data_IF_793979791894
#
_entry.id   IF_793979791894
#
_cell.length_a   1.000
_cell.length_b   1.000
_cell.length_c   1.000
_cell.angle_alpha   90.00
_cell.angle_beta   90.00
_cell.angle_gamma   90.00
#
_symmetry.space_group_name_H-M   'P 1'
#
loop_
_entity.id
_entity.type
_entity.pdbx_description
1 polymer ?
#
# COMPACT_ATOMS: atom_id res chain seq x y z
N UNK A 1 -0.42 -33.96 -53.85
CA UNK A 1 0.68 -32.97 -53.46
C UNK A 1 0.76 -33.32 -52.34
N UNK A 2 1.86 -33.85 -51.13
CA UNK A 2 1.67 -32.95 -49.49
C UNK A 2 2.66 -31.97 -49.70
N UNK A 3 2.72 -31.06 -48.98
CA UNK A 3 3.82 -30.13 -48.19
C UNK A 3 4.24 -30.21 -47.06
N UNK A 4 4.65 -30.98 -46.19
CA UNK A 4 5.51 -31.26 -44.53
C UNK A 4 6.29 -30.33 -44.70
N UNK A 5 6.23 -29.18 -43.88
CA UNK A 5 7.42 -28.45 -43.38
C UNK A 5 7.91 -29.03 -41.83
N UNK A 6 9.26 -29.05 -41.63
CA UNK A 6 9.80 -29.91 -41.16
C UNK A 6 10.17 -28.63 -39.97
N UNK A 7 9.51 -28.73 -38.55
CA UNK A 7 9.58 -27.91 -37.45
C UNK A 7 11.57 -28.00 -37.10
N UNK A 8 11.98 -27.56 -37.36
CA UNK A 8 13.75 -27.78 -36.36
C UNK A 8 13.71 -27.44 -35.11
N UNK A 9 13.60 -28.44 -34.39
CA UNK A 9 13.88 -28.35 -33.14
C UNK A 9 14.24 -27.73 -32.01
N UNK A 10 14.14 -26.62 -31.17
CA UNK A 10 14.60 -25.65 -30.29
C UNK A 10 16.29 -26.50 -29.69
N UNK A 11 17.30 -25.81 -30.30
CA UNK A 11 18.55 -26.61 -29.24
C UNK A 11 18.28 -26.46 -27.58
N UNK A 12 18.56 -27.60 -27.01
CA UNK A 12 18.67 -27.94 -25.59
C UNK A 12 19.59 -26.66 -24.82
N UNK A 13 19.05 -25.76 -24.58
CA UNK A 13 19.66 -24.85 -23.90
C UNK A 13 18.90 -23.93 -22.71
N UNK A 14 18.56 -24.21 -21.68
CA UNK A 14 17.81 -23.72 -20.46
C UNK A 14 17.99 -22.89 -20.77
N UNK A 15 16.51 -21.88 -20.61
CA UNK A 15 17.09 -20.37 -20.82
C UNK A 15 17.22 -19.54 -19.09
N UNK A 16 17.31 -20.03 -18.27
CA UNK A 16 17.83 -19.82 -17.04
C UNK A 16 19.52 -19.54 -16.65
N UNK A 17 20.15 -20.47 -17.42
CA UNK A 17 21.60 -20.48 -16.97
C UNK A 17 22.81 -19.88 -17.55
N UNK A 18 23.23 -18.60 -16.85
CA UNK A 18 24.04 -17.93 -17.42
C UNK A 18 25.41 -18.61 -18.16
N UNK A 19 25.61 -18.15 -18.89
CA UNK A 19 26.67 -18.46 -20.30
C UNK A 19 28.01 -18.85 -19.39
N UNK A 20 28.40 -18.81 -18.16
CA UNK A 20 29.44 -18.89 -17.39
C UNK A 20 29.44 -20.52 -16.84
N UNK A 21 28.46 -20.91 -16.43
CA UNK A 21 28.35 -22.14 -16.07
C UNK A 21 28.60 -23.48 -16.97
N UNK A 22 29.73 -23.78 -16.60
CA UNK A 22 30.30 -25.16 -17.22
C UNK A 22 29.54 -26.54 -16.20
N UNK A 23 29.12 -27.30 -17.74
CA UNK A 23 28.57 -28.73 -17.48
C UNK A 23 28.79 -29.29 -16.95
N UNK A 24 29.67 -29.40 -15.87
CA UNK A 24 30.87 -31.10 -15.32
C UNK A 24 30.01 -31.15 -13.70
N UNK A 25 29.39 -31.47 -13.59
CA UNK A 25 28.69 -32.22 -12.50
C UNK A 25 27.48 -32.95 -12.66
N UNK A 26 28.16 -34.13 -12.86
CA UNK A 26 27.02 -34.86 -12.85
C UNK A 26 27.13 -36.27 -11.91
N UNK A 27 25.56 -36.61 -11.25
CA UNK A 27 25.80 -37.20 -10.48
C UNK A 27 25.05 -38.43 -11.24
N UNK A 28 25.39 -39.27 -11.36
CA UNK A 28 24.33 -40.65 -11.49
C UNK A 28 23.70 -41.01 -10.52
N UNK A 29 22.10 -41.30 -9.93
CA UNK A 29 21.78 -42.71 -9.85
C UNK A 29 20.16 -42.31 -9.46
N UNK A 30 19.70 -43.27 -10.29
CA UNK A 30 18.35 -43.30 -9.98
C UNK A 30 18.14 -44.14 -9.38
N UNK A 31 17.02 -45.03 -8.58
CA UNK A 31 15.41 -45.15 -8.77
C UNK A 31 14.73 -45.29 -7.64
N UNK A 32 13.43 -45.86 -7.82
CA UNK A 32 12.13 -45.34 -8.23
C UNK A 32 10.94 -45.57 -7.56
N UNK A 33 9.95 -45.41 -8.01
CA UNK A 33 8.12 -45.18 -7.59
C UNK A 33 7.58 -46.18 -6.46
N UNK A 34 6.85 -45.42 -5.78
CA UNK A 34 5.54 -46.69 -5.02
C UNK A 34 4.72 -45.54 -5.14
N UNK A 35 3.25 -45.26 -5.49
CA UNK A 35 1.86 -45.58 -4.84
C UNK A 35 0.71 -46.50 -5.95
N UNK A 36 0.20 -47.34 -5.40
CA UNK A 36 -1.14 -46.55 -4.14
C UNK A 36 -1.55 -47.50 -3.44
N UNK A 37 -2.39 -47.11 -2.44
CA UNK A 37 -4.16 -47.70 -2.47
C UNK A 37 -5.01 -47.34 -1.37
N UNK A 38 -5.64 -46.38 -1.33
CA UNK A 38 -7.04 -46.52 -0.41
C UNK A 38 -8.11 -47.67 -0.24
N UNK A 39 -8.35 -47.74 0.98
CA UNK A 39 -9.56 -48.08 0.64
C UNK A 39 -11.19 -47.71 1.47
N UNK A 40 -12.32 -47.78 1.03
CA UNK A 40 -13.26 -46.81 1.94
C UNK A 40 -14.07 -48.30 2.42
N UNK A 41 -15.39 -48.18 3.11
CA UNK A 41 -15.61 -47.94 4.59
C UNK A 41 -16.17 -49.32 4.89
N UNK A 42 -16.81 -48.98 6.11
CA UNK A 42 -18.09 -50.03 6.66
C UNK A 42 -18.97 -49.20 7.81
N UNK A 43 -20.25 -49.87 7.99
CA UNK A 43 -20.97 -49.07 8.84
C UNK A 43 -21.67 -50.25 10.07
N UNK A 44 -22.71 -49.45 10.28
CA UNK A 44 -23.24 -49.92 11.66
C UNK A 44 -23.97 -48.94 12.85
N UNK A 45 -24.81 -48.06 12.88
CA UNK A 45 -26.01 -48.93 13.93
C UNK A 45 -25.79 -48.58 15.31
N UNK A 46 -26.73 -48.55 16.43
CA UNK A 46 -27.81 -48.12 16.05
C UNK A 46 -28.54 -47.25 17.74
N UNK A 47 -29.71 -46.89 17.52
CA UNK A 47 -30.44 -46.30 18.86
C UNK A 47 -30.68 -45.02 19.36
N UNK A 48 -31.63 -44.43 19.77
CA UNK A 48 -32.85 -44.57 19.38
C UNK A 48 -33.24 -43.84 20.31
N UNK A 49 -34.72 -43.25 20.08
CA UNK A 49 -36.07 -42.72 21.10
C UNK A 49 -36.05 -41.60 21.95
N UNK A 50 -36.77 -40.20 22.46
CA UNK A 50 -38.18 -40.10 21.74
C UNK A 50 -37.99 -38.77 21.97
N UNK A 51 -39.42 -38.27 21.45
CA UNK A 51 -40.80 -37.79 21.60
C UNK A 51 -41.00 -36.99 22.08
N UNK A 52 -41.65 -35.99 22.07
CA UNK A 52 -42.92 -35.66 20.88
C UNK A 52 -42.91 -33.41 21.34
N UNK A 53 -43.76 -33.44 20.80
CA UNK A 53 -44.92 -32.93 19.28
C UNK A 53 -46.31 -32.02 20.34
N UNK A 54 -46.71 -31.51 18.71
CA UNK A 54 -48.00 -31.04 18.79
C UNK A 54 -47.78 -29.61 18.40
N UNK A 55 -47.82 -28.83 17.46
CA UNK A 55 -49.06 -29.45 16.39
C UNK A 55 -50.06 -27.79 16.81
N UNK A 56 -50.57 -26.37 16.02
CA UNK A 56 -50.44 -26.55 14.79
C UNK A 56 -50.94 -25.16 14.70
N UNK A 57 -51.25 -24.38 13.22
CA UNK A 57 -52.57 -24.42 12.45
C UNK A 57 -53.12 -23.05 13.05
N UNK A 58 -53.37 -22.13 11.96
CA UNK A 58 -53.56 -21.71 10.48
C UNK A 58 -54.42 -20.36 10.39
N UNK A 59 -54.22 -19.83 9.16
CA UNK A 59 -55.01 -18.17 8.82
C UNK A 59 -54.37 -17.79 7.58
N UNK A 60 -55.06 -17.81 6.47
CA UNK A 60 -54.33 -17.53 5.14
C UNK A 60 -55.44 -16.05 5.09
N UNK A 61 -55.29 -15.53 3.84
CA UNK A 61 -55.78 -14.75 2.80
C UNK A 61 -55.18 -12.93 2.92
N UNK A 62 -55.09 -12.25 2.09
CA UNK A 62 -55.10 -12.18 0.07
C UNK A 62 -54.56 -11.37 -0.55
N UNK A 63 -54.27 -11.46 -1.58
CA UNK A 63 -53.80 -10.85 -2.71
C UNK A 63 -53.39 -9.22 -3.18
N UNK A 64 -52.31 -9.20 -3.88
CA UNK A 64 -52.57 -8.56 -5.00
C UNK A 64 -50.91 -8.18 -5.98
N UNK A 65 -50.68 -8.62 -7.01
CA UNK A 65 -49.52 -8.17 -7.61
C UNK A 65 -50.25 -8.12 -9.05
N UNK A 66 -49.87 -7.13 -10.20
CA UNK A 66 -49.97 -7.27 -11.59
C UNK A 66 -48.59 -7.09 -11.85
N UNK A 67 -47.71 -8.33 -12.86
CA UNK A 67 -46.77 -8.44 -13.90
C UNK A 67 -47.23 -7.42 -14.84
N UNK A 68 -46.12 -7.06 -16.07
CA UNK A 68 -44.88 -7.57 -16.20
C UNK A 68 -44.08 -6.96 -17.20
N UNK A 69 -42.80 -7.04 -17.43
CA UNK A 69 -42.00 -6.61 -18.55
C UNK A 69 -40.76 -7.25 -18.80
N UNK A 70 -40.94 -8.65 -19.42
CA UNK A 70 -39.20 -9.13 -19.60
C UNK A 70 -38.51 -8.94 -21.44
N UNK A 71 -37.51 -8.68 -21.11
CA UNK A 71 -36.94 -9.03 -22.24
C UNK A 71 -34.81 -9.43 -21.72
N UNK A 72 -34.53 -10.47 -21.95
CA UNK A 72 -33.38 -11.22 -22.01
C UNK A 72 -32.83 -11.04 -23.26
N UNK A 73 -31.81 -11.31 -23.50
CA UNK A 73 -30.48 -11.45 -24.73
C UNK A 73 -29.43 -11.99 -23.52
N UNK A 74 -29.00 -13.35 -23.94
CA UNK A 74 -28.23 -13.53 -24.32
C UNK A 74 -26.42 -13.23 -23.70
N UNK A 75 -25.80 -13.67 -22.52
CA UNK A 75 -24.36 -14.30 -22.71
C UNK A 75 -23.88 -14.24 -23.72
N UNK A 76 -23.08 -14.17 -24.61
CA UNK A 76 -21.35 -14.41 -25.10
C UNK A 76 -21.13 -13.67 -25.26
N UNK A 77 -19.42 -13.66 -25.56
CA UNK A 77 -18.15 -12.45 -25.96
C UNK A 77 -17.52 -11.84 -24.93
N UNK A 78 -16.71 -12.72 -24.01
CA UNK A 78 -15.27 -11.94 -22.96
C UNK A 78 -14.46 -11.62 -24.07
N UNK A 79 -14.51 -10.64 -24.84
CA UNK A 79 -13.63 -10.09 -25.53
C UNK A 79 -12.25 -9.17 -24.03
N UNK A 80 -11.19 -9.64 -23.90
CA UNK A 80 -9.81 -9.58 -22.89
C UNK A 80 -10.08 -7.86 -23.82
N UNK A 81 -10.19 -7.05 -22.95
CA UNK A 81 -9.82 -5.42 -23.14
C UNK A 81 -8.28 -5.13 -22.04
N UNK A 82 -8.09 -6.10 -21.95
CA UNK A 82 -7.26 -5.95 -20.19
C UNK A 82 -5.95 -5.59 -20.53
N UNK A 83 -5.52 -4.04 -21.36
CA UNK A 83 -4.82 -3.72 -21.32
C UNK A 83 -3.93 -2.64 -21.42
N UNK A 84 -5.23 -1.82 -22.42
CA UNK A 84 -5.29 -0.24 -22.90
C UNK A 84 -5.81 0.45 -22.09
N UNK A 85 -6.57 0.22 -21.02
CA UNK A 85 -7.01 0.50 -20.00
C UNK A 85 -5.99 1.10 -19.02
N UNK A 86 -5.09 0.87 -18.45
CA UNK A 86 -4.25 1.02 -17.46
C UNK A 86 -2.99 1.37 -17.81
N UNK A 87 -2.57 1.20 -18.94
CA UNK A 87 -1.28 2.22 -19.85
C UNK A 87 -1.86 3.85 -19.68
N UNK A 88 -3.05 3.81 -19.91
CA UNK A 88 -3.69 5.22 -20.67
C UNK A 88 -3.71 6.38 -19.04
N UNK A 89 -4.32 5.10 -18.16
CA UNK A 89 -4.49 6.41 -16.42
C UNK A 89 -3.12 6.72 -15.97
N UNK A 90 -1.68 6.75 -16.91
CA UNK A 90 -0.26 6.89 -15.67
C UNK A 90 -0.07 8.11 -16.39
N UNK A 91 -0.83 8.12 -17.94
CA UNK A 91 0.26 8.79 -19.04
C UNK A 91 0.31 10.33 -18.49
N UNK A 92 -0.94 10.68 -18.14
CA UNK A 92 -1.30 12.14 -17.91
C UNK A 92 -0.15 12.52 -16.65
N UNK A 93 -0.68 11.89 -15.77
CA UNK A 93 0.53 12.50 -14.23
C UNK A 93 1.88 12.30 -14.90
N UNK A 94 2.84 10.83 -15.67
CA UNK A 94 3.88 10.46 -15.55
C UNK A 94 4.20 12.07 -17.19
N UNK A 95 3.85 12.38 -18.18
CA UNK A 95 3.53 13.49 -18.81
C UNK A 95 4.06 14.78 -18.20
N UNK A 96 3.04 14.63 -16.97
CA UNK A 96 3.50 16.24 -16.39
C UNK A 96 4.38 16.17 -15.81
N UNK A 97 4.99 14.97 -14.61
CA UNK A 97 6.05 14.70 -13.69
C UNK A 97 6.78 15.09 -14.93
N UNK A 98 7.47 14.40 -16.09
CA UNK A 98 8.43 14.72 -16.70
C UNK A 98 8.66 16.12 -17.07
N UNK A 99 7.42 16.67 -17.49
CA UNK A 99 7.39 18.34 -17.23
C UNK A 99 8.26 19.12 -16.07
N UNK A 100 7.75 18.58 -15.31
CA UNK A 100 8.45 19.06 -14.12
C UNK A 100 9.61 18.70 -13.93
N UNK A 101 10.19 17.91 -13.99
CA UNK A 101 12.13 17.49 -13.89
C UNK A 101 12.60 17.83 -15.02
N UNK A 102 12.12 18.20 -16.44
CA UNK A 102 12.87 19.12 -17.21
C UNK A 102 12.58 20.14 -17.07
N UNK A 103 12.41 20.78 -16.38
CA UNK A 103 11.91 22.65 -16.01
C UNK A 103 13.07 22.63 -14.49
N UNK A 104 13.52 21.15 -14.27
CA UNK A 104 14.20 21.62 -13.10
C UNK A 104 13.91 21.68 -11.76
N UNK A 105 12.64 21.55 -11.62
CA UNK A 105 11.66 21.48 -10.74
C UNK A 105 10.99 22.88 -10.84
N UNK A 106 11.74 23.65 -11.56
CA UNK A 106 10.42 25.20 -11.34
C UNK A 106 9.17 25.53 -11.93
N UNK A 107 8.79 24.48 -12.58
CA UNK A 107 7.51 24.34 -13.42
C UNK A 107 6.53 24.27 -12.14
N UNK A 108 5.71 24.98 -11.55
CA UNK A 108 4.75 24.38 -10.13
C UNK A 108 3.55 23.69 -11.01
N UNK A 109 3.33 24.47 -12.20
CA UNK A 109 2.02 24.33 -12.89
C UNK A 109 2.34 22.60 -13.71
N UNK A 110 3.51 22.70 -13.67
CA UNK A 110 3.43 20.71 -14.22
C UNK A 110 3.29 19.76 -13.07
N UNK A 111 4.18 20.51 -12.09
CA UNK A 111 3.27 19.88 -10.54
C UNK A 111 1.96 19.48 -10.45
N UNK A 112 1.52 20.76 -9.90
CA UNK A 112 -0.18 20.58 -10.24
C UNK A 112 -0.42 19.62 -10.83
N UNK A 113 -0.34 19.55 -12.27
CA UNK A 113 -0.70 18.86 -13.64
C UNK A 113 -0.18 17.69 -13.52
N UNK A 114 0.74 17.52 -12.80
CA UNK A 114 0.66 15.79 -12.99
C UNK A 114 0.37 15.33 -11.65
N UNK A 115 0.19 15.75 -10.21
CA UNK A 115 -0.64 15.00 -9.04
C UNK A 115 -1.82 15.13 -9.11
N UNK A 116 -2.48 16.78 -10.05
CA UNK A 116 -4.02 16.29 -10.40
C UNK A 116 -4.70 15.41 -11.18
N UNK A 117 -3.50 15.18 -12.14
CA UNK A 117 -4.34 14.01 -13.12
C UNK A 117 -3.89 12.49 -12.09
N UNK A 118 -2.57 12.49 -11.34
CA UNK A 118 -2.59 11.05 -10.45
C UNK A 118 -3.92 10.67 -9.51
N UNK A 119 -4.25 12.24 -8.80
CA UNK A 119 -5.29 11.62 -8.25
C UNK A 119 -7.05 11.21 -8.70
N UNK A 120 -6.74 12.38 -9.91
CA UNK A 120 -8.35 12.42 -10.66
C UNK A 120 -8.06 11.02 -12.02
N UNK A 121 -7.00 10.59 -12.14
CA UNK A 121 -7.28 9.48 -13.33
C UNK A 121 -6.02 8.43 -12.81
N UNK A 122 -5.25 8.49 -12.36
CA UNK A 122 -4.49 7.37 -11.87
C UNK A 122 -5.08 6.32 -10.78
N UNK A 123 -5.26 7.14 -9.90
CA UNK A 123 -5.56 6.78 -8.54
C UNK A 123 -7.82 6.94 -8.50
N UNK A 124 -8.18 7.48 -9.33
CA UNK A 124 -10.27 7.58 -9.65
C UNK A 124 -10.41 8.28 -8.87
N UNK A 125 -9.80 9.41 -8.04
CA UNK A 125 -10.27 10.02 -7.07
C UNK A 125 -9.54 10.47 -5.61
N UNK A 126 -10.22 11.00 -4.96
CA UNK A 126 -9.23 11.12 -2.81
C UNK A 126 -9.55 9.81 -2.34
N UNK A 127 -10.64 9.78 -2.18
CA UNK A 127 -11.31 8.46 -1.79
C UNK A 127 -10.30 7.28 -2.19
N UNK A 128 -10.76 7.47 -3.32
CA UNK A 128 -9.66 5.93 -3.92
C UNK A 128 -8.33 5.87 -3.78
N UNK A 129 -7.87 7.36 -4.02
CA UNK A 129 -6.43 7.31 -3.57
C UNK A 129 -5.67 6.87 -2.17
N UNK A 130 -6.42 7.60 -1.27
CA UNK A 130 -6.45 6.81 0.42
C UNK A 130 -6.85 5.45 0.71
N UNK A 131 -7.54 5.00 -0.03
CA UNK A 131 -7.81 3.09 -0.03
C UNK A 131 -7.13 2.67 -0.58
N UNK A 132 -6.01 2.88 -1.68
CA UNK A 132 -4.84 2.10 -1.91
C UNK A 132 -3.73 2.24 -0.53
N UNK A 133 -3.85 3.23 -0.12
CA UNK A 133 -2.54 3.34 1.17
C UNK A 133 -3.11 2.47 2.37
N UNK A 134 -3.48 1.37 2.34
CA UNK A 134 -4.37 0.63 2.68
C UNK A 134 -3.12 -0.05 4.16
N UNK A 135 -2.05 -0.39 3.68
CA UNK A 135 -0.74 -1.15 4.44
C UNK A 135 0.05 0.31 5.04
N UNK A 136 -0.29 1.28 4.71
CA UNK A 136 0.87 2.45 5.20
C UNK A 136 0.08 2.94 5.73
N UNK A 137 -1.85 3.44 6.08
CA UNK A 137 -2.76 3.27 7.07
C UNK A 137 -2.46 2.54 7.75
N UNK A 138 -2.64 1.37 8.04
CA UNK A 138 -1.91 0.38 9.06
C UNK A 138 -1.36 0.63 9.28
N UNK A 139 0.27 0.25 8.97
CA UNK A 139 1.07 1.48 9.52
C UNK A 139 1.04 2.63 10.54
N UNK A 140 0.35 3.78 9.99
CA UNK A 140 0.48 5.08 10.93
C UNK A 140 -0.78 4.88 11.94
N UNK A 141 -1.48 4.09 11.94
CA UNK A 141 -2.36 3.33 13.44
C UNK A 141 -1.43 2.71 14.51
N UNK A 142 -0.44 1.74 13.97
CA UNK A 142 0.23 1.05 14.55
C UNK A 142 1.81 1.74 15.63
N UNK A 143 2.11 3.12 14.34
CA UNK A 143 3.05 4.45 14.39
C UNK A 143 1.98 4.78 15.91
N UNK A 144 1.04 5.47 15.74
CA UNK A 144 0.33 6.51 16.34
C UNK A 144 -0.34 5.41 18.13
N UNK A 145 -0.28 4.44 17.83
CA UNK A 145 -0.44 3.80 19.21
C UNK A 145 1.05 3.56 20.02
N UNK A 146 1.82 3.43 19.37
CA UNK A 146 3.20 3.07 19.81
C UNK A 146 3.76 4.65 20.26
N UNK A 147 3.42 5.10 19.71
CA UNK A 147 3.73 6.60 20.23
C UNK A 147 3.18 7.11 21.25
N UNK A 148 1.66 7.15 21.15
CA UNK A 148 0.97 7.10 22.43
C UNK A 148 1.06 6.11 23.77
N UNK A 149 1.54 5.12 23.62
CA UNK A 149 2.13 4.69 24.83
C UNK A 149 3.42 4.97 24.80
N UNK A 150 4.65 5.30 24.19
CA UNK A 150 5.90 6.46 24.46
C UNK A 150 5.67 7.21 24.88
N UNK A 151 4.33 7.88 24.24
CA UNK A 151 4.14 9.12 25.25
C UNK A 151 3.75 8.91 26.78
N UNK A 152 3.34 8.13 26.77
CA UNK A 152 2.85 7.73 28.48
C UNK A 152 4.09 7.18 29.35
N UNK A 153 4.75 5.88 28.78
CA UNK A 153 5.54 5.00 29.45
C UNK A 153 7.25 5.34 29.37
N UNK A 154 7.11 5.53 28.58
CA UNK A 154 8.37 5.85 27.18
C UNK A 154 8.65 4.87 26.44
N UNK A 155 9.71 5.06 25.26
CA UNK A 155 9.68 3.95 24.78
C UNK A 155 10.13 2.75 24.52
N UNK A 156 11.60 2.84 25.99
CA UNK A 156 11.98 1.95 25.96
C UNK A 156 11.34 0.74 27.03
N UNK A 157 10.00 1.67 27.85
CA UNK A 157 9.32 0.57 28.19
C UNK A 157 8.35 0.03 27.28
N UNK A 158 8.10 0.49 26.65
CA UNK A 158 7.38 0.09 25.25
C UNK A 158 8.03 -1.00 24.62
N UNK A 159 9.15 -0.87 24.43
CA UNK A 159 10.01 -1.82 23.67
C UNK A 159 10.20 -3.12 24.98
N UNK A 160 10.47 -2.93 26.31
CA UNK A 160 10.51 -4.15 26.85
C UNK A 160 8.88 -4.70 26.68
N UNK A 161 7.53 -4.18 27.08
CA UNK A 161 6.73 -5.09 26.97
C UNK A 161 6.59 -5.77 26.10
N UNK A 162 6.72 -5.56 24.76
CA UNK A 162 7.19 -6.38 23.66
C UNK A 162 8.78 -7.15 23.31
N UNK A 163 8.96 -7.72 24.39
CA UNK A 163 9.94 -8.40 24.95
C UNK A 163 11.29 -8.32 23.89
N UNK A 164 11.79 -7.05 23.61
CA UNK A 164 12.47 -6.39 22.79
C UNK A 164 13.46 -6.04 23.85
N UNK A 165 13.41 -6.62 25.51
CA UNK A 165 14.29 -6.18 26.52
C UNK A 165 16.12 -5.86 26.20
N UNK A 166 16.71 -6.74 25.34
CA UNK A 166 18.20 -6.26 25.04
C UNK A 166 17.87 -4.98 24.51
N UNK A 167 17.07 -4.05 23.55
CA UNK A 167 17.01 -2.94 23.20
C UNK A 167 17.05 -2.02 24.38
N UNK A 168 16.55 -2.00 25.36
CA UNK A 168 15.89 -0.92 26.51
C UNK A 168 17.32 -0.30 27.11
N UNK A 169 18.50 -0.88 26.38
CA UNK A 169 19.98 -0.13 27.16
C UNK A 169 20.10 0.89 25.85
N UNK A 170 19.91 0.48 24.76
CA UNK A 170 20.47 0.96 23.47
C UNK A 170 20.19 2.32 23.35
N UNK A 171 20.94 3.28 22.34
CA UNK A 171 20.76 4.50 21.68
C UNK A 171 18.88 4.50 21.43
N UNK A 172 18.16 5.59 21.56
CA UNK A 172 16.41 5.89 21.74
C UNK A 172 16.42 5.84 20.10
N UNK A 173 17.07 5.97 19.20
CA UNK A 173 17.04 6.07 17.54
C UNK A 173 17.22 4.17 17.13
N UNK A 174 18.17 3.79 17.91
CA UNK A 174 18.65 2.25 17.61
C UNK A 174 17.05 1.35 18.24
N UNK A 175 16.63 1.90 18.93
CA UNK A 175 15.03 1.68 19.76
C UNK A 175 13.96 1.38 18.66
N UNK A 176 14.10 2.63 18.22
CA UNK A 176 13.00 3.35 16.97
C UNK A 176 13.48 2.57 15.38
N UNK A 177 14.73 2.57 15.15
CA UNK A 177 15.16 1.40 14.02
C UNK A 177 14.19 -0.39 14.30
N UNK A 178 14.91 -0.83 15.83
CA UNK A 178 14.64 -2.22 15.69
C UNK A 178 12.68 -2.28 15.60
N UNK A 179 12.05 -1.01 16.54
CA UNK A 179 10.29 -0.92 15.84
C UNK A 179 9.89 -1.05 14.51
N UNK A 180 10.98 -0.84 13.69
CA UNK A 180 9.86 -0.62 12.52
C UNK A 180 9.59 -1.91 11.80
N UNK A 181 9.88 -2.96 12.27
CA UNK A 181 9.04 -4.38 11.77
C UNK A 181 7.85 -4.50 12.83
N UNK A 182 7.46 -3.95 13.90
CA UNK A 182 6.62 -4.18 14.62
C UNK A 182 5.27 -3.37 13.99
N UNK A 183 5.86 -1.84 13.55
CA UNK A 183 5.35 -0.66 12.63
C UNK A 183 4.74 -0.85 11.74
N UNK A 184 5.65 -1.69 10.53
CA UNK A 184 5.79 -1.65 8.82
C UNK A 184 5.51 -3.09 8.51
N UNK A 185 5.60 -4.20 9.51
CA UNK A 185 5.12 -5.37 9.39
C UNK A 185 7.07 -5.75 8.57
N UNK A 186 7.10 -7.52 8.00
CA UNK A 186 7.54 -8.14 7.62
C UNK A 186 8.77 -7.50 6.77
N UNK A 187 8.01 -7.22 5.73
CA UNK A 187 8.20 -6.82 4.75
C UNK A 187 8.09 -7.74 3.55
N UNK A 188 8.38 -7.20 2.34
CA UNK A 188 8.04 -8.02 1.23
C UNK A 188 7.23 -7.57 -0.49
N UNK A 189 6.26 -6.56 0.54
CA UNK A 189 5.48 -6.06 -0.45
C UNK A 189 6.02 -4.62 -0.71
N UNK A 190 5.63 -4.16 -2.32
CA UNK A 190 5.91 -2.68 -2.23
C UNK A 190 5.69 -1.62 -1.34
N UNK A 191 4.33 -1.79 -1.01
CA UNK A 191 3.53 -1.22 0.10
C UNK A 191 3.98 -1.24 1.55
N UNK A 192 4.62 -2.53 1.86
CA UNK A 192 5.82 -2.36 3.09
C UNK A 192 7.19 -1.68 3.40
N UNK A 193 7.65 -1.56 1.44
CA UNK A 193 9.25 -0.97 1.72
C UNK A 193 8.44 0.97 1.47
N UNK A 194 7.93 1.02 0.68
CA UNK A 194 7.15 2.26 1.27
C UNK A 194 6.92 2.48 2.75
N UNK A 195 5.86 1.79 3.69
CA UNK A 195 5.81 1.88 4.77
C UNK A 195 7.25 2.22 5.50
N UNK A 196 7.83 1.42 5.74
CA UNK A 196 9.39 1.40 6.04
C UNK A 196 10.70 2.80 5.94
N UNK A 197 10.51 2.87 4.19
CA UNK A 197 11.31 3.93 4.23
C UNK A 197 10.69 5.53 4.74
N UNK A 198 9.56 5.67 4.70
CA UNK A 198 8.53 6.56 5.48
C UNK A 198 8.89 6.33 6.75
N UNK A 199 8.29 5.24 7.86
CA UNK A 199 8.87 5.36 9.04
C UNK A 199 10.21 6.10 8.91
N UNK A 200 11.56 5.25 8.82
CA UNK A 200 12.66 5.46 8.97
C UNK A 200 13.20 7.09 8.65
N UNK A 201 12.87 7.99 7.46
CA UNK A 201 12.61 9.10 6.92
C UNK A 201 12.50 9.98 8.66
N UNK A 202 10.72 9.67 8.63
CA UNK A 202 9.70 10.29 9.89
C UNK A 202 10.96 10.64 10.91
N UNK A 203 11.29 9.16 11.82
CA UNK A 203 11.68 9.27 13.09
C UNK A 203 13.46 10.01 12.93
N UNK A 204 14.30 9.85 11.66
CA UNK A 204 15.17 10.29 11.36
C UNK A 204 15.07 12.36 11.27
N UNK A 205 13.99 12.70 10.44
CA UNK A 205 13.67 14.28 10.40
C UNK A 205 13.76 14.64 11.73
N UNK A 206 12.58 14.19 12.51
CA UNK A 206 12.08 14.13 13.99
C UNK A 206 13.21 14.38 14.82
N UNK A 207 14.43 13.88 14.75
CA UNK A 207 15.34 13.29 15.15
C UNK A 207 16.47 14.42 15.62
N UNK A 208 16.34 15.15 14.55
CA UNK A 208 17.60 16.22 13.79
C UNK A 208 16.64 17.56 14.39
N UNK A 209 15.47 17.50 14.65
CA UNK A 209 15.07 18.79 14.97
C UNK A 209 15.16 19.03 16.84
N UNK A 210 16.20 20.11 16.88
CA UNK A 210 16.31 20.31 18.17
C UNK A 210 14.93 20.76 19.21
N UNK A 211 15.01 19.94 20.52
CA UNK A 211 14.35 20.09 21.34
C UNK A 211 12.82 19.01 21.47
N UNK A 212 13.23 18.14 20.05
CA UNK A 212 12.28 16.96 20.09
C UNK A 212 12.79 15.80 21.52
N UNK A 213 11.74 15.26 21.81
CA UNK A 213 12.07 14.23 22.97
C UNK A 213 11.96 12.55 22.42
N UNK A 214 12.64 12.19 21.61
CA UNK A 214 12.10 10.67 21.09
C UNK A 214 11.90 9.60 22.75
N UNK A 215 12.31 9.89 23.65
CA UNK A 215 12.33 9.07 24.87
C UNK A 215 10.92 8.95 25.28
N UNK A 216 10.06 10.53 25.37
CA UNK A 216 9.08 10.47 25.77
C UNK A 216 8.65 11.33 25.21
N UNK A 217 8.05 10.85 23.97
CA UNK A 217 7.52 12.17 23.29
C UNK A 217 6.16 13.29 23.43
N UNK A 218 6.05 14.34 23.44
CA UNK A 218 5.30 15.02 23.46
C UNK A 218 3.71 14.70 22.53
N UNK A 219 2.77 15.20 22.77
CA UNK A 219 1.46 15.09 21.93
C UNK A 219 2.10 15.89 20.56
N UNK A 220 3.04 17.03 20.69
CA UNK A 220 3.40 17.70 19.74
C UNK A 220 5.02 17.00 18.90
N UNK A 221 5.43 16.81 19.18
CA UNK A 221 6.24 15.56 18.66
C UNK A 221 5.97 14.45 18.34
N UNK A 222 4.48 13.82 18.65
CA UNK A 222 4.00 12.18 18.31
C UNK A 222 2.70 12.87 16.89
N UNK A 223 2.38 14.31 17.04
CA UNK A 223 1.87 14.73 16.03
C UNK A 223 3.09 15.34 15.22
N UNK A 224 4.16 15.59 15.29
CA UNK A 224 4.88 16.07 14.17
C UNK A 224 5.32 14.65 13.54
N UNK A 225 5.95 13.88 14.06
CA UNK A 225 6.39 12.08 13.91
C UNK A 225 5.41 11.85 12.58
N UNK A 226 3.66 11.67 13.06
CA UNK A 226 2.60 11.27 12.48
C UNK A 226 2.42 12.23 11.13
N UNK A 227 3.09 13.62 10.83
CA UNK A 227 2.93 14.51 10.01
C UNK A 227 3.95 13.90 8.54
N UNK A 228 5.10 13.94 9.53
CA UNK A 228 5.91 13.90 8.56
C UNK A 228 5.91 12.07 8.26
N UNK A 229 5.54 11.24 8.63
CA UNK A 229 5.42 9.55 8.24
C UNK A 229 4.27 9.66 6.88
N UNK A 230 3.20 10.00 6.94
CA UNK A 230 2.14 10.09 6.27
C UNK A 230 2.44 11.40 4.86
N UNK A 231 3.16 12.48 5.17
CA UNK A 231 4.06 13.08 3.90
C UNK A 231 4.61 12.12 3.22
N UNK A 232 5.77 11.80 3.88
CA UNK A 232 6.31 10.16 3.40
C UNK A 232 5.76 9.40 2.33
N UNK A 233 5.04 8.73 3.52
CA UNK A 233 4.34 7.54 2.58
C UNK A 233 3.44 8.38 1.09
N UNK A 234 2.92 9.27 1.59
CA UNK A 234 2.33 9.74 0.06
C UNK A 234 3.61 9.83 -1.01
N UNK A 235 4.28 10.44 -0.94
CA UNK A 235 5.63 11.10 -1.70
C UNK A 235 6.20 9.89 -2.16
N UNK A 236 5.99 8.62 -1.41
CA UNK A 236 7.02 7.45 -2.42
C UNK A 236 6.20 7.15 -3.03
N UNK A 237 4.72 6.73 -2.76
CA UNK A 237 3.68 6.43 -3.83
C UNK A 237 3.18 7.70 -4.72
N UNK A 238 3.21 8.45 -5.02
CA UNK A 238 3.20 9.65 -5.92
C UNK A 238 4.98 9.07 -7.01
N UNK A 239 5.63 9.11 -6.28
CA UNK A 239 7.28 9.09 -6.77
C UNK A 239 7.46 7.64 -7.38
N UNK A 240 7.20 6.77 -6.96
CA UNK A 240 7.06 5.12 -7.58
C UNK A 240 5.69 5.74 -8.68
N UNK A 241 4.55 6.02 -8.42
CA UNK A 241 3.40 6.22 -9.21
C UNK A 241 3.77 6.89 -10.59
N UNK A 242 4.65 8.39 -10.98
CA UNK A 242 4.62 9.15 -11.60
C UNK A 242 6.33 9.42 -11.96
N UNK A 243 6.98 9.40 -11.38
CA UNK A 243 9.00 10.02 -11.48
C UNK A 243 9.04 8.80 -11.90
N UNK A 244 8.71 8.44 -12.89
CA UNK A 244 9.57 7.15 -13.50
C UNK A 244 10.87 7.48 -14.85
N UNK A 245 10.97 8.34 -14.61
CA UNK A 245 12.28 9.03 -15.23
C UNK A 245 13.58 10.26 -14.34
N UNK A 246 12.97 10.01 -13.09
CA UNK A 246 13.25 11.26 -12.11
C UNK A 246 15.16 11.51 -12.23
N UNK A 247 15.86 9.81 -12.11
CA UNK A 247 16.80 9.93 -12.09
C UNK A 247 17.81 10.08 -13.38
N UNK A 248 17.11 9.94 -14.96
CA UNK A 248 17.38 9.76 -15.77
C UNK A 248 17.44 11.01 -16.84
N UNK A 249 16.64 12.27 -16.34
CA UNK A 249 16.40 13.36 -16.67
C UNK A 249 17.40 14.58 -16.56
N UNK A 250 17.45 14.64 -14.92
CA UNK A 250 18.02 15.59 -14.50
C UNK A 250 20.04 15.54 -14.86
N UNK A 251 20.53 16.69 -15.06
CA UNK A 251 21.63 16.46 -15.32
C UNK A 251 22.88 15.96 -14.32
N UNK A 252 22.33 16.54 -12.96
CA UNK A 252 23.18 16.63 -11.79
C UNK A 252 22.12 16.19 -10.52
N UNK A 253 23.02 15.69 -9.58
CA UNK A 253 22.55 15.61 -8.30
C UNK A 253 21.38 16.26 -7.45
N UNK A 254 22.02 17.73 -7.80
CA UNK A 254 21.24 18.97 -7.04
C UNK A 254 19.70 19.11 -7.51
N UNK A 255 19.52 18.64 -8.94
CA UNK A 255 18.15 19.14 -9.22
C UNK A 255 17.23 18.07 -8.57
N UNK A 256 17.81 16.90 -9.01
CA UNK A 256 17.24 15.60 -8.82
C UNK A 256 16.62 16.04 -6.88
N UNK A 257 17.65 16.60 -5.73
CA UNK A 257 17.36 16.79 -4.65
C UNK A 257 16.23 18.34 -4.44
N UNK A 258 16.26 18.99 -5.50
CA UNK A 258 15.36 20.54 -5.38
C UNK A 258 13.81 19.81 -6.23
N UNK A 259 13.50 18.64 -7.19
CA UNK A 259 12.45 18.04 -7.37
C UNK A 259 11.68 17.41 -6.44
N UNK A 260 12.77 16.75 -5.40
CA UNK A 260 12.41 15.69 -4.18
C UNK A 260 11.90 16.49 -3.43
N UNK A 261 12.39 17.96 -2.79
CA UNK A 261 12.40 18.64 -2.01
C UNK A 261 10.84 19.53 -2.15
N UNK A 262 10.74 19.88 -3.54
CA UNK A 262 9.73 20.60 -3.94
C UNK A 262 8.04 19.67 -3.70
N UNK A 263 8.68 18.75 -4.39
CA UNK A 263 7.13 17.53 -4.47
C UNK A 263 6.76 17.10 -2.72
N UNK A 264 7.81 17.05 -1.86
CA UNK A 264 7.54 16.80 -0.57
C UNK A 264 6.58 17.88 0.22
N UNK A 265 7.54 19.17 -0.13
CA UNK A 265 7.01 20.65 0.62
C UNK A 265 5.56 20.59 0.21
N UNK A 266 5.18 20.61 -1.19
CA UNK A 266 4.19 20.56 -1.81
C UNK A 266 3.05 19.42 -1.06
N UNK A 267 2.89 18.30 -0.88
CA UNK A 267 2.50 17.35 -0.12
C UNK A 267 2.39 17.16 1.08
N UNK A 268 3.37 17.95 2.18
CA UNK A 268 3.58 18.09 3.42
C UNK A 268 2.59 19.64 3.36
N UNK A 269 2.68 20.43 2.76
CA UNK A 269 1.27 21.44 2.66
C UNK A 269 -0.08 20.58 3.29
N UNK A 270 -0.32 20.42 1.88
CA UNK A 270 -1.58 19.62 2.18
C UNK A 270 -1.76 18.54 3.13
N UNK A 271 -0.84 17.97 3.98
CA UNK A 271 -1.15 17.16 4.74
C UNK A 271 -1.35 18.17 6.13
N UNK A 272 -0.26 19.30 6.52
CA UNK A 272 -0.75 20.09 7.24
C UNK A 272 -1.76 20.80 7.46
N UNK A 273 -2.64 21.25 6.40
CA UNK A 273 -3.73 21.90 6.03
C UNK A 273 -4.98 20.68 6.75
N UNK A 274 -4.89 19.35 6.04
CA UNK A 274 -5.45 18.15 6.53
C UNK A 274 -5.41 17.65 7.65
N UNK A 275 -4.35 17.99 8.89
CA UNK A 275 -4.10 18.13 10.46
C UNK A 275 -4.98 19.31 11.07
N UNK A 276 -4.66 20.18 10.31
CA UNK A 276 -4.80 21.75 11.07
C UNK A 276 -6.46 21.61 11.11
N UNK A 277 -7.20 20.87 10.15
CA UNK A 277 -8.74 20.82 9.49
C UNK A 277 -9.62 19.60 10.78
N UNK A 278 -8.63 18.88 11.26
CA UNK A 278 -9.22 17.51 12.10
C UNK A 278 -8.40 17.92 13.33
N UNK A 279 -7.58 18.03 13.87
CA UNK A 279 -6.67 18.24 15.06
C UNK A 279 -5.80 17.55 14.94
N UNK A 280 -4.64 17.45 16.00
CA UNK A 280 -3.56 16.69 15.88
C UNK A 280 -3.81 14.96 17.35
N UNK A 281 -5.25 15.18 18.10
CA UNK A 281 -5.32 14.41 19.08
C UNK A 281 -5.63 12.86 18.29
N UNK A 282 -4.50 12.15 18.25
CA UNK A 282 -4.85 10.91 17.89
C UNK A 282 -4.87 10.28 19.36
N UNK A 283 -6.49 9.88 19.72
CA UNK A 283 -6.90 9.16 20.41
C UNK A 283 -6.96 7.63 20.12
N UNK A 284 -6.77 6.95 20.90
CA UNK A 284 -6.47 5.20 20.78
C UNK A 284 -7.93 4.55 20.51
N UNK A 285 -9.01 5.14 20.92
CA UNK A 285 -10.36 4.44 20.55
C UNK A 285 -10.58 4.69 19.50
N UNK A 286 -10.22 5.70 18.82
CA UNK A 286 -10.58 6.16 17.00
C UNK A 286 -9.36 6.48 16.16
N UNK A 287 -8.48 5.01 16.60
CA UNK A 287 -7.13 5.82 15.89
C UNK A 287 -7.21 5.75 14.48
N UNK A 288 -7.67 4.24 14.31
CA UNK A 288 -7.94 4.24 12.81
C UNK A 288 -9.11 4.42 12.24
N UNK A 289 -10.14 4.96 12.71
CA UNK A 289 -11.00 6.33 11.49
C UNK A 289 -10.56 7.26 11.63
N UNK A 290 -9.37 8.28 13.01
CA UNK A 290 -9.13 9.23 12.65
C UNK A 290 -7.86 9.17 11.22
N UNK A 291 -7.11 7.95 11.63
CA UNK A 291 -6.27 7.95 10.16
C UNK A 291 -6.64 7.92 9.03
N UNK A 292 -7.64 7.08 8.79
CA UNK A 292 -8.24 6.95 7.73
C UNK A 292 -8.87 7.96 7.15
N UNK A 293 -9.51 8.80 7.38
CA UNK A 293 -10.32 10.28 7.84
C UNK A 293 -9.08 11.29 7.63
N UNK A 294 -7.85 11.15 7.83
CA UNK A 294 -7.14 12.14 7.49
C UNK A 294 -6.42 11.53 6.09
N UNK A 295 -6.36 10.47 5.97
CA UNK A 295 -5.68 9.90 4.40
C UNK A 295 -6.79 10.73 3.15
N UNK A 296 -7.59 10.50 3.23
CA UNK A 296 -9.03 10.89 2.66
C UNK A 296 -8.64 12.43 2.52
N UNK A 297 -8.89 13.38 3.36
CA UNK A 297 -8.52 14.65 4.01
C UNK A 297 -7.78 15.21 2.82
N UNK A 298 -6.30 14.83 3.26
CA UNK A 298 -5.31 15.17 2.69
C UNK A 298 -5.01 14.71 0.88
N UNK A 299 -5.73 13.93 0.54
CA UNK A 299 -5.64 13.23 -1.16
C UNK A 299 -6.86 14.52 -1.57
N UNK A 300 -7.96 15.31 -0.59
CA UNK A 300 -8.63 15.74 -1.31
C UNK A 300 -8.08 17.40 -1.71
N UNK A 301 -7.28 17.88 -0.28
CA UNK A 301 -6.89 18.74 -0.03
C UNK A 301 -5.41 19.38 -1.26
N UNK A 302 -4.64 17.99 -1.55
CA UNK A 302 -3.66 17.66 -2.15
C UNK A 302 -4.53 18.01 -3.97
N UNK A 303 -5.48 17.23 -4.09
CA UNK A 303 -6.09 17.74 -5.43
C UNK A 303 -6.31 18.83 -5.61
N UNK A 304 -6.93 19.61 -4.44
CA UNK A 304 -7.62 20.58 -5.16
C UNK A 304 -6.59 21.94 -5.46
N UNK A 305 -5.44 21.95 -4.49
CA UNK A 305 -4.21 22.31 -4.15
C UNK A 305 -3.05 22.43 -5.93
N UNK A 306 -3.59 20.78 -5.89
CA UNK A 306 -2.85 20.63 -7.55
C UNK A 306 -3.43 21.62 -8.47
N UNK A 307 -4.84 21.08 -8.89
CA UNK A 307 -5.82 21.90 -9.72
C UNK A 307 -5.72 23.52 -9.66
N UNK A 308 -5.67 23.90 -8.68
CA UNK A 308 -5.22 25.36 -8.79
C UNK A 308 -3.78 25.68 -9.19
N UNK A 309 -2.91 25.05 -8.69
CA UNK A 309 -1.49 25.14 -9.47
C UNK A 309 -1.60 25.02 -10.43
N UNK A 310 -2.58 23.57 -10.96
CA UNK A 310 -2.25 23.53 -12.64
C UNK A 310 -2.41 24.63 -13.89
N UNK A 311 -3.26 25.75 -13.13
CA UNK A 311 -4.06 26.58 -13.80
C UNK A 311 -3.16 27.82 -13.77
N UNK A 312 -2.08 28.21 -12.79
CA UNK A 312 -1.33 29.48 -12.47
C UNK A 312 -0.24 28.99 -13.37
#
# INVERSE_FOLDING_TARGET
>A
MGTSTSFGGGKDRNPLIPSWVDDDMSPTDAAPDAQPSSPEPDGGEDGGSDGSDETGDQGNEDQANPEAGNGGEDTDGSADTGDKSTAGRHRGARGGFTSFAKSGGSSGRALGRAIASYVRKTAGGSRNAARRMATERSAAVRLANLLSDASTSGIREVARILELSTLANRPVLEIYAALVDVVCGTGGQLDDSIARDAYINAVGEIAEIDGTALEHPSIETVGLIMEHFITNTICDRLMNAIATQIVTLPQDIETVQDIERQMKDFVRGAVSDAVADQGTTFLSDQMKETVDSLYERTFSILHALAEEKAKS
#
